data_IF_381972536085
#
_entry.id   IF_381972536085
#
_cell.length_a   1.000
_cell.length_b   1.000
_cell.length_c   1.000
_cell.angle_alpha   90.00
_cell.angle_beta   90.00
_cell.angle_gamma   90.00
#
_symmetry.space_group_name_H-M   'P 1'
#
loop_
_entity.id
_entity.type
_entity.pdbx_description
1 polymer ?
#
# COMPACT_ATOMS: atom_id res chain seq x y z
N UNK A 1 -24.26 -23.29 25.96
CA UNK A 1 -22.99 -24.13 25.69
C UNK A 1 -21.49 -23.55 26.23
N UNK A 2 -20.78 -24.55 26.95
CA UNK A 2 -19.67 -23.87 27.44
C UNK A 2 -18.24 -23.76 26.61
N UNK A 3 -17.49 -23.22 27.67
CA UNK A 3 -16.39 -23.21 26.02
C UNK A 3 -15.58 -23.45 26.58
N UNK A 4 -14.56 -24.51 25.99
CA UNK A 4 -13.15 -25.17 26.78
C UNK A 4 -12.45 -25.03 25.91
N UNK A 5 -11.02 -24.45 26.50
CA UNK A 5 -9.53 -24.24 26.25
C UNK A 5 -9.48 -26.02 25.75
N UNK A 6 -8.19 -26.09 25.06
CA UNK A 6 -7.73 -27.33 24.84
C UNK A 6 -6.11 -27.08 24.38
N UNK A 7 -5.33 -27.93 24.66
CA UNK A 7 -4.13 -28.12 24.31
C UNK A 7 -3.75 -29.16 23.43
N UNK A 8 -3.45 -29.23 22.06
CA UNK A 8 -2.63 -30.52 21.11
C UNK A 8 -1.89 -30.33 21.21
N UNK A 9 -1.13 -31.29 20.62
CA UNK A 9 -0.23 -31.79 19.77
C UNK A 9 -0.13 -32.13 18.75
N UNK A 10 0.13 -31.42 17.46
CA UNK A 10 0.46 -31.73 16.07
C UNK A 10 1.35 -32.83 15.88
N UNK A 11 0.96 -33.55 14.27
CA UNK A 11 2.34 -33.85 13.65
C UNK A 11 3.79 -33.80 13.96
N UNK A 12 4.10 -32.34 13.83
CA UNK A 12 5.19 -31.44 14.00
C UNK A 12 5.69 -31.38 15.73
N UNK A 13 5.32 -32.25 16.58
CA UNK A 13 5.95 -31.92 17.89
C UNK A 13 5.67 -30.59 18.54
N UNK A 14 4.26 -29.70 18.29
CA UNK A 14 4.16 -28.52 18.64
C UNK A 14 3.16 -28.36 19.55
N UNK A 15 2.97 -27.92 20.19
CA UNK A 15 1.55 -27.66 21.38
C UNK A 15 1.26 -26.72 20.50
N UNK A 16 -0.15 -26.81 20.38
CA UNK A 16 -1.60 -25.75 19.44
C UNK A 16 -2.46 -25.70 20.69
N UNK A 17 -2.94 -24.49 21.48
CA UNK A 17 -3.98 -24.34 21.83
C UNK A 17 -5.13 -23.66 21.32
N UNK A 18 -6.09 -24.17 21.63
CA UNK A 18 -7.28 -23.46 20.88
C UNK A 18 -8.63 -23.58 21.90
N UNK A 19 -10.10 -23.08 21.63
CA UNK A 19 -11.12 -23.46 22.22
C UNK A 19 -12.17 -23.94 21.34
N UNK A 20 -13.11 -24.75 21.93
CA UNK A 20 -14.08 -25.82 21.17
C UNK A 20 -15.24 -25.19 22.60
N UNK A 21 -16.54 -25.20 21.45
CA UNK A 21 -17.70 -25.04 22.39
C UNK A 21 -18.56 -26.19 22.51
N UNK A 22 -19.07 -26.89 23.66
CA UNK A 22 -19.67 -27.57 24.63
C UNK A 22 -20.41 -27.91 25.16
N UNK A 23 -21.51 -28.44 25.27
CA UNK A 23 -22.48 -28.42 26.58
C UNK A 23 -21.88 -28.50 27.35
N UNK A 24 -20.97 -29.94 27.54
CA UNK A 24 -20.31 -30.19 29.00
C UNK A 24 -18.63 -30.86 28.50
N UNK A 25 -18.09 -31.01 29.91
CA UNK A 25 -16.64 -31.57 29.30
C UNK A 25 -16.35 -32.97 28.74
N UNK A 26 -17.51 -33.88 28.65
CA UNK A 26 -17.16 -35.22 27.97
C UNK A 26 -17.91 -34.86 26.42
N UNK A 27 -18.77 -33.71 26.05
CA UNK A 27 -19.05 -33.78 24.82
C UNK A 27 -17.76 -32.91 24.33
N UNK A 28 -16.89 -32.21 24.58
CA UNK A 28 -15.66 -31.48 24.33
C UNK A 28 -14.40 -32.61 24.06
N UNK A 29 -14.61 -33.25 24.42
CA UNK A 29 -13.47 -34.94 24.73
C UNK A 29 -14.13 -35.50 23.42
N UNK A 30 -15.43 -35.88 23.54
CA UNK A 30 -15.72 -36.67 22.57
C UNK A 30 -15.23 -35.82 21.26
N UNK A 31 -15.86 -34.57 20.73
CA UNK A 31 -15.37 -34.03 19.05
C UNK A 31 -13.96 -33.74 19.46
N UNK A 32 -13.32 -33.53 20.09
CA UNK A 32 -11.95 -33.94 19.69
C UNK A 32 -11.34 -35.14 19.41
N UNK A 33 -12.12 -35.81 20.43
CA UNK A 33 -11.05 -37.70 19.78
C UNK A 33 -11.90 -37.78 17.99
N UNK A 34 -13.11 -37.28 18.19
CA UNK A 34 -13.56 -37.87 16.54
C UNK A 34 -12.91 -36.73 15.64
N UNK A 35 -12.23 -36.11 16.15
CA UNK A 35 -11.09 -34.78 14.83
C UNK A 35 -9.66 -35.79 14.99
N UNK A 36 -9.39 -36.46 15.45
CA UNK A 36 -8.79 -37.92 16.21
C UNK A 36 -6.84 -36.77 16.42
N UNK A 37 -7.32 -35.58 17.30
CA UNK A 37 -6.18 -34.99 18.02
C UNK A 37 -6.01 -35.21 19.38
N UNK A 38 -4.44 -35.50 19.49
CA UNK A 38 -4.04 -35.63 20.63
C UNK A 38 -3.89 -34.75 21.41
N UNK A 39 -5.10 -35.09 22.42
CA UNK A 39 -5.18 -33.87 23.35
C UNK A 39 -4.54 -34.02 24.84
N UNK A 40 -3.81 -32.82 25.12
CA UNK A 40 -2.85 -32.86 26.77
C UNK A 40 -3.73 -32.34 27.57
N UNK A 41 -4.48 -31.52 27.48
CA UNK A 41 -5.04 -30.93 28.70
C UNK A 41 -6.35 -30.08 27.78
N UNK A 42 -7.76 -30.30 28.60
CA UNK A 42 -8.86 -29.43 28.28
C UNK A 42 -9.16 -29.38 30.15
N UNK A 43 -9.57 -27.78 29.28
CA UNK A 43 -10.26 -26.26 30.81
C UNK A 43 -11.23 -25.88 30.70
N UNK A 44 -12.20 -25.37 31.25
CA UNK A 44 -13.39 -24.80 31.22
C UNK A 44 -12.76 -23.32 31.09
N UNK A 45 -13.61 -22.41 30.36
CA UNK A 45 -13.01 -21.00 30.10
C UNK A 45 -14.43 -20.57 30.76
N UNK A 46 -13.71 -20.00 31.82
CA UNK A 46 -14.83 -18.80 32.25
C UNK A 46 -15.43 -17.28 31.49
N UNK A 47 -14.30 -17.41 30.42
CA UNK A 47 -13.87 -16.08 29.71
C UNK A 47 -14.76 -16.12 28.50
N UNK A 48 -15.88 -15.67 27.84
CA UNK A 48 -16.65 -15.88 26.97
C UNK A 48 -16.19 -14.76 25.98
N UNK A 49 -14.98 -14.59 25.99
CA UNK A 49 -14.63 -13.49 25.00
C UNK A 49 -13.08 -13.63 24.45
N UNK A 50 -12.28 -14.69 24.36
CA UNK A 50 -11.26 -15.32 23.88
C UNK A 50 -11.44 -16.11 23.05
N UNK A 51 -12.04 -15.70 21.69
CA UNK A 51 -11.90 -16.02 20.45
C UNK A 51 -10.16 -15.58 20.28
N UNK A 52 -9.43 -15.85 21.03
CA UNK A 52 -7.96 -15.76 19.75
C UNK A 52 -8.12 -16.66 18.47
N UNK A 53 -8.98 -16.63 17.87
CA UNK A 53 -8.71 -16.73 16.50
C UNK A 53 -7.95 -15.79 16.20
N UNK A 54 -6.38 -15.78 15.79
CA UNK A 54 -5.92 -14.78 15.14
C UNK A 54 -6.43 -14.96 13.56
N UNK A 55 -7.34 -14.25 13.52
CA UNK A 55 -7.70 -13.03 12.59
C UNK A 55 -6.41 -12.51 12.19
N UNK A 56 -5.74 -13.08 11.24
CA UNK A 56 -4.64 -11.93 10.45
C UNK A 56 -5.53 -11.83 9.74
N UNK A 57 -5.72 -10.07 9.93
CA UNK A 57 -6.91 -9.25 8.99
C UNK A 57 -6.22 -9.75 7.48
N UNK A 58 -7.36 -10.63 6.99
CA UNK A 58 -6.59 -11.28 5.87
C UNK A 58 -6.35 -10.15 4.93
N UNK A 59 -5.06 -10.14 4.51
CA UNK A 59 -4.52 -9.24 3.69
C UNK A 59 -4.79 -9.49 2.47
N UNK A 60 -5.16 -8.43 1.81
CA UNK A 60 -5.78 -8.47 0.45
C UNK A 60 -4.36 -8.64 -0.19
N UNK A 61 -4.72 -9.98 -1.72
CA UNK A 61 -3.49 -10.00 -2.17
C UNK A 61 -2.69 -8.17 -3.39
N UNK A 62 -1.59 -8.41 -2.91
CA UNK A 62 -0.65 -7.52 -3.36
C UNK A 62 -0.55 -7.36 -5.06
N UNK A 63 -0.55 -6.19 -5.67
CA UNK A 63 -0.22 -6.31 -7.12
C UNK A 63 0.76 -7.38 -7.70
N UNK A 64 2.29 -7.66 -7.18
CA UNK A 64 2.99 -8.53 -7.23
C UNK A 64 2.52 -10.40 -7.19
N UNK A 65 1.81 -10.22 -6.36
CA UNK A 65 1.46 -11.88 -5.82
C UNK A 65 0.52 -12.10 -7.28
N UNK A 66 -0.70 -11.03 -7.65
CA UNK A 66 -1.33 -10.98 -8.81
C UNK A 66 -0.81 -10.68 -10.01
N UNK A 67 0.56 -10.28 -10.50
CA UNK A 67 1.24 -10.16 -11.49
C UNK A 67 1.52 -11.72 -11.74
N UNK A 68 2.53 -12.52 -10.83
CA UNK A 68 2.94 -13.78 -10.43
C UNK A 68 2.08 -14.59 -10.92
N UNK A 69 0.68 -14.37 -10.34
CA UNK A 69 0.16 -16.14 -10.69
C UNK A 69 -0.72 -15.72 -11.96
N UNK A 70 -0.54 -14.60 -12.38
CA UNK A 70 -1.36 -14.20 -14.01
C UNK A 70 -0.62 -14.43 -15.07
N UNK A 71 0.73 -14.52 -14.72
CA UNK A 71 2.21 -15.17 -15.50
C UNK A 71 2.30 -16.41 -15.37
N UNK A 72 2.15 -16.90 -14.38
CA UNK A 72 2.23 -18.51 -14.30
C UNK A 72 0.97 -19.45 -14.71
N UNK A 73 -0.37 -18.42 -14.87
CA UNK A 73 -1.06 -19.46 -15.08
C UNK A 73 -1.56 -19.11 -16.78
N UNK A 74 -0.80 -18.02 -16.85
CA UNK A 74 -1.23 -17.57 -18.59
C UNK A 74 -0.06 -18.82 -19.08
N UNK A 75 1.13 -18.92 -18.70
CA UNK A 75 1.79 -20.18 -18.90
C UNK A 75 1.15 -21.48 -19.65
N UNK A 76 0.67 -21.65 -18.21
CA UNK A 76 -0.21 -22.80 -18.18
C UNK A 76 -1.00 -23.17 -19.27
N UNK A 77 -1.96 -22.04 -19.25
CA UNK A 77 -2.90 -22.29 -20.44
C UNK A 77 -2.87 -22.12 -21.36
N UNK A 78 -1.48 -21.40 -22.10
CA UNK A 78 -0.43 -21.51 -23.21
C UNK A 78 -0.84 -23.01 -23.75
N UNK A 79 -0.27 -23.41 -22.95
CA UNK A 79 0.37 -24.76 -22.93
C UNK A 79 -0.46 -25.67 -23.23
N UNK A 80 -2.17 -25.90 -23.03
CA UNK A 80 -3.29 -26.11 -23.13
C UNK A 80 -2.99 -27.34 -21.96
N UNK A 81 -2.69 -27.34 -20.53
CA UNK A 81 -3.08 -27.87 -19.41
C UNK A 81 -4.55 -27.02 -19.29
N UNK A 82 -4.81 -28.30 -18.49
CA UNK A 82 -6.65 -28.55 -18.25
C UNK A 82 -6.30 -26.97 -16.86
N UNK A 83 -6.87 -25.98 -17.06
CA UNK A 83 -7.23 -25.05 -15.94
C UNK A 83 -6.86 -25.22 -14.84
N UNK A 84 -8.05 -26.51 -14.48
CA UNK A 84 -8.21 -27.19 -12.81
C UNK A 84 -7.25 -27.64 -12.06
N UNK A 85 -6.19 -28.71 -13.01
CA UNK A 85 -5.15 -29.10 -12.80
C UNK A 85 -4.16 -27.98 -12.56
N UNK A 86 -3.91 -27.25 -13.43
CA UNK A 86 -3.11 -26.05 -13.36
C UNK A 86 -3.16 -25.30 -12.37
N UNK A 87 -4.12 -24.77 -11.76
CA UNK A 87 -4.57 -23.46 -10.50
C UNK A 87 -4.10 -24.66 -9.50
N UNK A 88 -4.34 -25.72 -9.46
CA UNK A 88 -4.35 -26.98 -8.43
C UNK A 88 -2.93 -26.82 -8.29
N UNK A 89 -2.04 -27.24 -8.98
CA UNK A 89 -0.64 -26.95 -8.87
C UNK A 89 0.02 -25.73 -8.78
N UNK A 90 -0.87 -24.41 -8.83
CA UNK A 90 -0.17 -23.33 -8.75
C UNK A 90 -0.71 -22.93 -7.41
N UNK A 91 -1.76 -23.84 -6.56
CA UNK A 91 -1.93 -23.16 -4.92
C UNK A 91 -0.55 -24.38 -4.54
N UNK A 92 -0.32 -25.35 -4.87
CA UNK A 92 0.80 -26.08 -4.06
C UNK A 92 1.84 -25.59 -4.18
N UNK A 93 2.20 -24.81 -5.45
CA UNK A 93 3.65 -24.12 -5.29
C UNK A 93 3.22 -22.85 -4.42
N UNK A 94 2.36 -21.97 -4.65
CA UNK A 94 2.35 -21.12 -3.64
C UNK A 94 2.71 -21.06 -2.15
N UNK A 95 4.11 -20.03 -2.01
CA UNK A 95 4.12 -20.09 -0.69
C UNK A 95 3.58 -19.19 0.07
N UNK A 96 2.52 -17.91 -0.76
CA UNK A 96 1.37 -17.29 0.44
C UNK A 96 0.47 -18.13 0.54
N UNK A 97 0.31 -18.09 2.19
CA UNK A 97 -1.12 -18.89 2.41
C UNK A 97 -2.32 -18.06 1.83
N UNK A 98 -2.08 -16.75 1.66
CA UNK A 98 -3.77 -16.03 1.24
C UNK A 98 -3.96 -16.45 -0.51
N UNK A 99 -3.28 -16.35 -1.03
CA UNK A 99 -3.12 -16.97 -2.64
C UNK A 99 -3.54 -18.01 -2.62
N UNK A 100 -2.75 -19.00 -1.86
CA UNK A 100 -2.99 -20.79 -1.75
C UNK A 100 -4.44 -20.88 -1.89
N UNK A 101 -4.89 -20.24 -0.75
CA UNK A 101 -6.72 -20.42 0.47
C UNK A 101 -7.49 -20.01 -0.91
N UNK A 102 -7.04 -18.69 -1.96
CA UNK A 102 -8.05 -18.35 -2.55
C UNK A 102 -7.92 -19.13 -4.12
N UNK A 103 -6.57 -19.33 -4.48
CA UNK A 103 -7.11 -20.54 -5.66
C UNK A 103 -7.56 -21.85 -5.36
N UNK A 104 -7.29 -22.31 -3.86
CA UNK A 104 -8.13 -23.70 -3.88
C UNK A 104 -9.66 -23.56 -3.34
N UNK A 105 -9.85 -22.49 -3.10
CA UNK A 105 -11.65 -21.84 -3.31
C UNK A 105 -12.31 -21.60 -4.68
N UNK A 106 -11.31 -21.15 -5.59
CA UNK A 106 -11.70 -21.02 -7.11
C UNK A 106 -12.10 -22.36 -7.43
N UNK A 107 -11.13 -23.39 -7.12
CA UNK A 107 -10.58 -24.67 -7.65
C UNK A 107 -11.80 -25.41 -7.33
N UNK A 108 -12.44 -25.29 -6.33
CA UNK A 108 -13.33 -25.85 -5.23
C UNK A 108 -14.63 -25.20 -6.22
N UNK A 109 -14.46 -24.18 -6.32
CA UNK A 109 -16.26 -23.68 -7.03
C UNK A 109 -16.27 -24.07 -8.55
N UNK A 110 -15.25 -23.78 -8.80
CA UNK A 110 -15.03 -24.76 -10.50
C UNK A 110 -15.41 -26.01 -10.63
N UNK A 111 -15.43 -26.90 -9.95
CA UNK A 111 -15.63 -28.42 -10.01
C UNK A 111 -17.13 -28.68 -9.47
N UNK A 112 -17.34 -27.82 -9.13
CA UNK A 112 -19.51 -27.25 -8.78
C UNK A 112 -20.14 -26.82 -10.07
N UNK A 113 -19.09 -26.52 -10.82
CA UNK A 113 -19.62 -25.76 -12.01
C UNK A 113 -19.67 -24.49 -12.40
N UNK A 114 -18.95 -23.69 -11.73
CA UNK A 114 -18.94 -22.31 -11.55
C UNK A 114 -17.50 -22.10 -12.71
N UNK A 115 -17.83 -21.05 -13.35
CA UNK A 115 -16.88 -20.48 -14.33
C UNK A 115 -15.55 -19.62 -13.85
N UNK A 116 -14.12 -20.02 -13.68
CA UNK A 116 -12.87 -19.18 -13.26
C UNK A 116 -13.48 -17.52 -12.79
N UNK A 117 -13.74 -16.78 -13.82
CA UNK A 117 -14.72 -15.31 -13.95
C UNK A 117 -15.47 -15.33 -12.38
N UNK A 118 -16.58 -15.98 -12.34
CA UNK A 118 -17.53 -16.02 -11.10
C UNK A 118 -17.09 -16.60 -10.13
N UNK A 119 -15.83 -17.22 -10.21
CA UNK A 119 -15.40 -17.24 -8.74
C UNK A 119 -14.43 -16.43 -8.14
N UNK A 120 -13.86 -15.54 -9.52
CA UNK A 120 -12.69 -14.17 -9.12
C UNK A 120 -14.07 -13.20 -9.03
N UNK A 121 -15.00 -13.12 -9.34
CA UNK A 121 -16.05 -12.28 -8.92
C UNK A 121 -16.70 -11.74 -8.02
N UNK A 122 -16.99 -13.35 -7.79
CA UNK A 122 -17.63 -13.53 -6.30
C UNK A 122 -17.27 -12.28 -5.29
N UNK A 123 -18.27 -12.08 -4.27
CA UNK A 123 -18.22 -11.19 -3.27
C UNK A 123 -17.05 -11.75 -1.68
N UNK A 124 -16.75 -13.18 -2.22
CA UNK A 124 -15.63 -13.73 -0.88
C UNK A 124 -14.22 -13.56 -1.91
N UNK A 125 -13.81 -13.07 -3.01
CA UNK A 125 -12.67 -13.15 -3.54
C UNK A 125 -12.14 -12.26 -2.97
N UNK A 126 -10.44 -12.89 -2.65
CA UNK A 126 -9.33 -11.89 -2.59
C UNK A 126 -8.77 -10.94 -4.10
N UNK A 127 -9.01 -11.31 -5.25
CA UNK A 127 -8.69 -10.96 -6.21
C UNK A 127 -9.54 -9.64 -6.81
N UNK A 128 -8.71 -8.45 -7.17
CA UNK A 128 -9.67 -7.76 -7.68
C UNK A 128 -10.74 -7.91 -8.98
N UNK A 129 -11.76 -7.00 -8.87
CA UNK A 129 -12.59 -7.21 -9.25
C UNK A 129 -12.14 -7.12 -11.00
N UNK A 130 -11.81 -6.31 -11.23
CA UNK A 130 -11.06 -6.32 -12.32
C UNK A 130 -10.20 -7.29 -13.42
N UNK A 131 -9.26 -8.31 -12.38
CA UNK A 131 -8.94 -9.58 -12.79
C UNK A 131 -9.72 -10.05 -13.55
N UNK A 132 -11.22 -10.17 -12.13
CA UNK A 132 -12.42 -11.37 -12.45
C UNK A 132 -13.00 -11.32 -14.30
N UNK A 133 -13.47 -9.35 -14.23
CA UNK A 133 -13.99 -9.15 -15.36
C UNK A 133 -12.85 -8.92 -16.68
N UNK A 134 -11.86 -9.32 -16.05
CA UNK A 134 -11.08 -9.56 -17.97
C UNK A 134 -10.78 -10.75 -18.01
N UNK A 135 -10.56 -12.02 -16.89
CA UNK A 135 -11.32 -13.41 -17.05
C UNK A 135 -12.14 -13.77 -17.73
N UNK A 136 -13.44 -12.91 -17.34
CA UNK A 136 -14.39 -13.49 -18.14
C UNK A 136 -14.65 -13.03 -19.53
N UNK A 137 -13.77 -11.96 -20.00
CA UNK A 137 -13.25 -11.63 -20.93
C UNK A 137 -12.96 -12.61 -22.20
N UNK A 138 -11.95 -13.29 -21.22
CA UNK A 138 -10.45 -14.66 -21.63
C UNK A 138 -11.28 -15.52 -21.59
N UNK A 139 -12.50 -15.83 -20.93
CA UNK A 139 -13.19 -17.36 -20.64
C UNK A 139 -14.19 -17.43 -22.27
N UNK A 140 -14.82 -15.69 -22.63
CA UNK A 140 -15.87 -16.08 -23.30
C UNK A 140 -15.51 -15.62 -24.77
N UNK A 141 -14.33 -15.20 -25.01
CA UNK A 141 -13.17 -15.14 -26.43
C UNK A 141 -12.48 -16.23 -26.68
N UNK A 142 -11.90 -17.04 -25.63
CA UNK A 142 -11.04 -18.29 -26.19
C UNK A 142 -9.98 -17.74 -25.92
N UNK A 143 -9.56 -16.65 -25.05
CA UNK A 143 -7.88 -15.91 -25.38
C UNK A 143 -7.93 -15.74 -23.99
N UNK A 144 -7.91 -16.55 -22.60
CA UNK A 144 -7.72 -16.75 -21.75
C UNK A 144 -6.32 -16.14 -20.98
N UNK A 145 -5.32 -17.25 -22.43
CA UNK A 145 -3.85 -16.86 -21.94
C UNK A 145 -3.29 -15.25 -22.44
N UNK A 146 -4.13 -14.73 -23.65
CA UNK A 146 -3.61 -13.56 -24.17
C UNK A 146 -3.85 -12.13 -22.64
N UNK A 147 -5.11 -12.29 -22.20
CA UNK A 147 -5.57 -11.58 -20.85
C UNK A 147 -4.80 -11.85 -19.90
N UNK A 148 -4.37 -12.99 -19.56
CA UNK A 148 -3.82 -13.04 -18.23
C UNK A 148 -2.46 -12.40 -18.34
N UNK A 149 -1.71 -12.86 -19.78
CA UNK A 149 -0.05 -11.92 -19.99
C UNK A 149 -0.46 -10.39 -19.61
N UNK A 150 -1.86 -10.06 -20.50
CA UNK A 150 -1.88 -8.25 -19.90
C UNK A 150 -1.74 -7.84 -18.99
N UNK A 151 -2.86 -8.71 -17.97
CA UNK A 151 -3.14 -8.54 -16.39
C UNK A 151 -1.50 -8.74 -15.48
N UNK A 152 -0.68 -9.88 -16.25
CA UNK A 152 0.63 -9.93 -15.14
C UNK A 152 1.21 -8.94 -15.59
N UNK A 153 1.20 -7.92 -16.84
CA UNK A 153 2.00 -6.88 -17.17
C UNK A 153 1.26 -5.78 -16.40
N UNK A 154 0.27 -5.73 -16.36
CA UNK A 154 -0.96 -4.31 -15.80
C UNK A 154 -0.60 -4.23 -14.33
N UNK A 155 -0.36 -5.45 -13.67
CA UNK A 155 -0.28 -5.15 -12.05
C UNK A 155 1.36 -5.45 -11.76
N UNK A 156 2.15 -6.07 -12.55
CA UNK A 156 3.21 -5.90 -12.32
C UNK A 156 3.82 -3.83 -12.58
N UNK A 157 3.28 -3.24 -13.57
CA UNK A 157 3.53 -1.88 -13.40
C UNK A 157 2.79 -1.56 -12.42
N UNK A 158 1.81 -1.92 -11.41
CA UNK A 158 0.96 -1.29 -10.90
C UNK A 158 2.17 -1.70 -9.45
N UNK A 159 3.21 -2.75 -9.30
CA UNK A 159 4.01 -3.02 -8.10
C UNK A 159 5.20 -2.29 -8.15
N UNK A 160 5.76 -1.86 -9.81
CA UNK A 160 7.11 -0.95 -9.76
C UNK A 160 6.63 0.26 -9.36
N UNK A 161 5.57 1.24 -9.90
CA UNK A 161 5.30 2.20 -9.29
C UNK A 161 5.25 2.55 -7.84
N UNK A 162 4.29 1.17 -7.25
CA UNK A 162 4.50 1.28 -5.61
C UNK A 162 6.11 0.96 -4.93
N UNK A 163 6.93 0.61 -5.69
CA UNK A 163 8.19 0.13 -5.54
C UNK A 163 9.11 1.41 -5.33
N UNK A 164 8.81 1.72 -6.47
CA UNK A 164 9.91 3.30 -6.71
C UNK A 164 9.31 4.13 -5.90
N UNK A 165 8.45 4.54 -5.33
CA UNK A 165 7.78 5.35 -4.27
C UNK A 165 8.07 4.87 -2.88
N UNK A 166 8.26 3.56 -2.79
CA UNK A 166 9.05 2.94 -1.67
C UNK A 166 10.04 3.49 -1.29
N UNK A 167 11.05 2.94 -2.25
CA UNK A 167 12.47 3.42 -2.49
C UNK A 167 12.68 4.28 -2.27
N UNK A 168 12.08 5.77 -3.08
CA UNK A 168 12.32 7.02 -2.74
C UNK A 168 12.14 7.30 -1.47
N UNK A 169 11.31 7.21 -0.54
CA UNK A 169 11.34 7.28 0.79
C UNK A 169 11.63 6.60 1.99
N UNK A 170 12.70 6.04 1.36
CA UNK A 170 13.06 4.70 2.40
C UNK A 170 14.33 5.85 3.21
N UNK A 171 15.09 5.78 1.97
CA UNK A 171 16.76 6.95 2.30
C UNK A 171 16.35 8.43 3.49
N UNK A 172 15.18 9.58 3.08
CA UNK A 172 14.53 10.09 4.03
C UNK A 172 14.28 9.57 4.94
N UNK A 173 13.68 8.44 5.58
CA UNK A 173 12.86 8.17 6.78
C UNK A 173 14.22 7.95 7.14
N UNK A 174 15.25 6.69 6.79
CA UNK A 174 16.38 6.24 7.60
C UNK A 174 17.07 8.01 8.48
N UNK A 175 17.56 9.26 7.20
CA UNK A 175 17.79 10.13 7.87
C UNK A 175 17.33 10.49 9.03
N UNK A 176 15.88 10.89 8.72
CA UNK A 176 14.95 11.26 10.17
C UNK A 176 15.15 10.42 11.38
N UNK A 177 15.03 9.32 11.17
CA UNK A 177 14.87 8.34 12.29
C UNK A 177 16.44 8.55 13.07
N UNK A 178 17.37 8.50 12.50
CA UNK A 178 18.81 8.52 12.60
C UNK A 178 19.03 9.80 13.23
N UNK A 179 18.63 11.29 12.41
CA UNK A 179 18.57 12.31 13.19
C UNK A 179 18.03 12.36 14.38
N UNK A 180 16.70 12.16 14.98
CA UNK A 180 16.01 12.19 16.02
C UNK A 180 16.21 11.61 16.85
N UNK A 181 17.05 9.96 16.65
CA UNK A 181 17.66 9.14 17.89
C UNK A 181 19.00 10.17 18.48
N UNK A 182 20.01 10.98 17.45
CA UNK A 182 20.71 11.67 17.91
C UNK A 182 20.72 12.40 18.68
N UNK A 183 19.66 13.61 18.13
CA UNK A 183 18.54 14.50 19.16
C UNK A 183 18.73 14.53 20.44
N UNK A 184 18.05 13.28 20.50
CA UNK A 184 17.36 12.80 21.50
C UNK A 184 18.49 11.89 22.63
N UNK A 185 19.68 11.22 21.97
CA UNK A 185 20.64 11.20 23.14
C UNK A 185 21.32 12.34 23.15
N UNK A 186 22.28 13.07 22.48
CA UNK A 186 22.24 14.67 23.22
C UNK A 186 21.60 15.49 23.83
N UNK A 187 20.57 15.16 24.04
CA UNK A 187 19.69 16.48 24.44
C UNK A 187 19.95 15.09 25.94
N UNK A 188 19.34 14.23 26.21
CA UNK A 188 18.90 13.52 26.75
C UNK A 188 19.98 13.23 28.45
N UNK A 189 20.94 12.87 26.92
CA UNK A 189 22.17 12.59 28.39
C UNK A 189 23.72 13.72 28.49
N UNK A 190 23.93 14.28 27.27
CA UNK A 190 25.05 15.02 26.98
C UNK A 190 24.86 16.62 27.73
N UNK A 191 23.39 17.12 27.48
CA UNK A 191 23.71 18.49 27.67
C UNK A 191 23.02 18.20 29.17
N UNK A 192 22.60 17.53 30.11
CA UNK A 192 22.48 17.91 31.48
C UNK A 192 23.53 17.81 32.12
N UNK A 193 24.64 16.78 31.45
CA UNK A 193 26.13 16.12 32.17
C UNK A 193 27.00 17.88 32.30
N UNK A 194 26.98 18.21 30.98
CA UNK A 194 27.64 19.46 30.84
C UNK A 194 27.19 21.11 31.77
N UNK A 195 25.75 20.79 31.97
CA UNK A 195 25.23 21.90 32.60
C UNK A 195 25.11 22.05 34.14
N UNK A 196 25.20 20.52 34.72
CA UNK A 196 26.02 20.43 36.15
C UNK A 196 27.42 20.69 36.48
N UNK A 197 28.35 20.70 35.33
CA UNK A 197 29.52 21.27 35.64
C UNK A 197 29.69 22.88 35.08
N UNK A 198 28.22 23.61 34.70
CA UNK A 198 28.90 24.98 34.39
C UNK A 198 27.74 25.72 35.50
N UNK A 199 26.50 25.36 36.27
CA UNK A 199 25.96 25.33 37.79
C UNK A 199 27.09 25.34 38.67
N UNK A 200 27.90 24.43 39.07
CA UNK A 200 28.71 24.21 39.81
C UNK A 200 29.68 25.80 40.14
N UNK A 201 30.22 26.27 39.18
CA UNK A 201 30.69 27.43 38.93
C UNK A 201 30.23 28.81 38.93
N UNK A 202 28.83 28.83 38.96
CA UNK A 202 27.91 29.86 39.51
C UNK A 202 27.59 30.85 38.10
N UNK A 203 27.74 30.43 37.02
CA UNK A 203 27.35 31.20 35.53
C UNK A 203 25.60 31.14 35.49
N UNK A 204 25.30 31.80 35.03
CA UNK A 204 23.69 32.10 34.60
C UNK A 204 23.83 31.24 33.21
N UNK A 205 22.81 30.48 32.88
CA UNK A 205 22.18 30.07 31.79
C UNK A 205 21.87 30.38 30.64
N UNK A 206 22.29 31.10 29.76
CA UNK A 206 21.69 31.47 28.34
C UNK A 206 20.25 31.08 27.55
N UNK A 207 19.96 31.78 27.14
CA UNK A 207 18.21 31.62 26.93
C UNK A 207 18.31 30.15 25.86
N UNK A 208 19.35 30.09 24.83
CA UNK A 208 19.16 28.80 24.05
C UNK A 208 19.46 27.71 24.80
N UNK A 209 20.59 27.78 25.69
CA UNK A 209 20.38 26.77 26.26
C UNK A 209 19.15 25.91 27.16
N UNK A 210 19.19 26.93 27.73
CA UNK A 210 17.55 27.00 28.83
C UNK A 210 16.24 26.29 27.42
N UNK A 211 16.52 26.90 26.37
CA UNK A 211 15.01 26.50 25.56
C UNK A 211 15.44 24.80 25.50
N UNK A 212 16.95 24.40 24.80
CA UNK A 212 17.39 23.17 24.83
C UNK A 212 16.97 22.12 26.05
N UNK A 213 17.50 22.48 27.27
CA UNK A 213 17.51 21.71 28.66
C UNK A 213 15.79 21.43 28.67
N UNK A 214 15.09 22.59 28.37
CA UNK A 214 13.70 21.84 28.65
C UNK A 214 13.23 21.33 27.87
N UNK A 215 13.54 21.16 26.26
CA UNK A 215 12.85 19.99 25.62
C UNK A 215 13.54 18.91 25.89
N UNK A 216 14.92 18.48 26.43
CA UNK A 216 15.20 17.49 26.72
C UNK A 216 14.66 16.85 28.34
N UNK A 217 14.57 17.70 28.75
CA UNK A 217 13.78 17.62 30.35
C UNK A 217 12.17 16.82 29.82
N UNK A 218 11.83 17.20 29.11
CA UNK A 218 10.18 16.87 28.31
C UNK A 218 10.57 15.97 27.84
N UNK A 219 11.32 15.79 26.83
CA UNK A 219 11.61 14.65 26.48
C UNK A 219 11.73 13.26 26.80
N UNK A 220 12.79 13.31 28.17
CA UNK A 220 13.57 12.39 29.08
C UNK A 220 12.42 11.67 29.81
N UNK A 221 11.22 13.11 30.18
CA UNK A 221 10.00 12.78 31.01
C UNK A 221 8.62 12.27 30.39
N UNK A 222 8.34 12.74 28.77
CA UNK A 222 7.36 12.32 28.16
C UNK A 222 7.92 11.69 26.83
N UNK A 223 8.60 10.89 26.46
CA UNK A 223 8.88 10.30 25.03
C UNK A 223 8.00 9.25 24.89
N UNK A 224 7.35 8.56 26.19
CA UNK A 224 6.19 7.33 26.03
C UNK A 224 4.92 8.12 25.29
N UNK A 225 4.62 9.05 26.09
CA UNK A 225 3.63 10.01 25.69
C UNK A 225 4.13 10.85 23.88
N UNK A 226 4.78 11.30 23.97
CA UNK A 226 5.17 11.53 22.44
C UNK A 226 5.11 10.92 21.37
N UNK A 227 5.52 9.46 21.92
CA UNK A 227 5.61 7.97 20.86
C UNK A 227 3.77 8.35 20.64
N UNK A 228 3.29 7.58 21.82
CA UNK A 228 1.78 7.59 21.54
C UNK A 228 0.83 8.71 20.83
N UNK A 229 1.35 10.08 21.33
CA UNK A 229 0.85 11.13 19.87
C UNK A 229 0.82 10.89 18.58
N UNK A 230 1.98 10.51 18.28
CA UNK A 230 2.31 10.90 16.83
C UNK A 230 2.04 9.53 16.93
N UNK A 231 1.85 8.37 16.86
CA UNK A 231 1.23 6.73 16.73
C UNK A 231 -0.12 7.04 16.34
N UNK A 232 -0.93 7.85 17.14
CA UNK A 232 -2.39 8.54 17.10
C UNK A 232 -2.49 9.18 16.03
N UNK A 233 -1.73 10.05 16.28
CA UNK A 233 -1.90 11.26 14.74
C UNK A 233 -1.83 10.81 13.33
N UNK A 234 -0.65 9.71 13.41
CA UNK A 234 -0.28 8.62 12.60
C UNK A 234 -1.76 8.30 11.75
N UNK A 235 -1.71 7.47 13.03
CA UNK A 235 -3.29 7.07 12.27
C UNK A 235 -4.84 7.42 12.02
N UNK A 236 -5.02 8.72 13.10
CA UNK A 236 -6.08 9.78 12.86
C UNK A 236 -5.98 9.96 11.33
N UNK A 237 -4.69 10.79 10.69
CA UNK A 237 -4.15 11.25 9.47
C UNK A 237 -4.42 10.33 8.55
N UNK A 238 -4.04 9.14 8.92
CA UNK A 238 -3.93 7.81 7.62
C UNK A 238 -5.93 7.35 7.88
N UNK A 239 -6.60 7.80 8.69
CA UNK A 239 -8.09 7.71 8.60
C UNK A 239 -8.63 8.65 7.62
N UNK A 240 -8.17 10.25 8.11
CA UNK A 240 -8.90 11.06 7.14
C UNK A 240 -8.76 10.62 5.97
N UNK A 241 -6.96 10.77 5.85
CA UNK A 241 -6.85 10.79 4.31
C UNK A 241 -7.18 9.57 3.08
N UNK A 242 -8.06 8.16 3.93
CA UNK A 242 -9.16 7.52 3.50
C UNK A 242 -10.61 7.46 3.47
N UNK A 243 -11.05 9.03 3.76
CA UNK A 243 -12.02 10.00 4.10
C UNK A 243 -12.32 10.51 2.08
N UNK A 244 -13.27 11.12 1.02
CA UNK A 244 -13.93 11.40 -0.36
C UNK A 244 -13.19 12.71 0.39
N UNK A 245 -13.37 13.39 1.55
CA UNK A 245 -13.00 15.00 1.34
C UNK A 245 -11.33 14.76 1.85
N UNK A 246 -10.93 13.91 2.66
CA UNK A 246 -9.48 14.46 2.81
C UNK A 246 -8.53 13.67 2.02
N UNK A 247 -9.03 12.58 1.16
CA UNK A 247 -8.43 12.62 -0.31
C UNK A 247 -8.68 13.95 -0.87
N UNK A 248 -9.41 13.81 -1.66
CA UNK A 248 -9.88 15.86 -2.37
C UNK A 248 -8.76 16.50 -1.83
N UNK A 249 -8.66 17.15 -0.65
CA UNK A 249 -7.84 18.11 0.18
C UNK A 249 -6.52 17.81 -0.04
N UNK A 250 -6.15 16.61 -0.18
CA UNK A 250 -4.48 16.01 -0.36
C UNK A 250 -4.37 16.13 -2.14
N UNK A 251 -5.32 15.58 -2.91
CA UNK A 251 -4.51 16.00 -4.27
C UNK A 251 -4.54 17.16 -4.21
N UNK A 252 -5.25 18.24 -3.91
CA UNK A 252 -5.47 19.65 -4.39
C UNK A 252 -4.06 20.47 -3.69
N UNK A 253 -3.69 20.09 -2.56
CA UNK A 253 -2.87 20.39 -1.85
C UNK A 253 -1.36 19.69 -2.96
N UNK A 254 -1.42 18.85 -2.84
CA UNK A 254 -0.14 18.48 -3.84
C UNK A 254 0.21 18.67 -5.12
N UNK A 255 -1.06 19.09 -6.16
CA UNK A 255 -1.06 19.69 -7.55
C UNK A 255 -0.48 21.20 -7.20
N UNK A 256 -0.68 21.90 -6.26
CA UNK A 256 -0.27 23.08 -5.78
C UNK A 256 1.19 23.18 -6.09
N UNK A 257 1.93 21.90 -5.67
CA UNK A 257 3.17 21.81 -5.59
C UNK A 257 4.14 21.45 -6.46
N UNK A 258 4.86 22.44 -7.49
CA UNK A 258 4.89 21.80 -8.48
C UNK A 258 5.88 20.98 -9.08
N UNK A 259 6.43 20.21 -8.56
CA UNK A 259 7.52 19.00 -8.99
C UNK A 259 7.01 17.93 -8.55
N UNK A 260 6.00 17.83 -6.95
CA UNK A 260 4.93 16.85 -6.59
C UNK A 260 4.16 16.98 -7.78
N UNK A 261 3.12 17.72 -7.94
CA UNK A 261 1.94 17.84 -8.68
C UNK A 261 2.29 17.35 -10.37
N UNK A 262 3.32 17.74 -11.24
CA UNK A 262 4.08 17.52 -12.16
C UNK A 262 3.91 15.66 -12.15
N UNK A 263 5.01 15.14 -10.93
CA UNK A 263 5.02 13.90 -10.76
C UNK A 263 3.72 13.18 -10.76
N UNK A 264 2.82 13.60 -10.05
CA UNK A 264 1.62 12.52 -9.68
C UNK A 264 0.89 12.72 -11.00
N UNK A 265 0.65 13.83 -11.53
CA UNK A 265 -0.03 13.79 -12.75
C UNK A 265 0.37 12.82 -14.22
N UNK A 266 1.94 12.71 -13.96
CA UNK A 266 2.38 11.27 -14.73
C UNK A 266 2.13 10.26 -14.44
N UNK A 267 2.14 9.74 -12.97
CA UNK A 267 1.01 8.59 -12.71
C UNK A 267 -0.26 8.61 -13.01
N UNK A 268 -1.20 9.57 -12.81
CA UNK A 268 -2.02 9.25 -13.52
C UNK A 268 -2.65 8.98 -14.90
N UNK A 269 -1.40 9.78 -15.43
CA UNK A 269 -1.23 9.51 -16.76
C UNK A 269 -1.06 8.26 -17.55
N UNK A 270 0.37 7.56 -16.66
CA UNK A 270 0.52 6.40 -16.75
C UNK A 270 -0.40 4.88 -16.21
N UNK A 271 -1.26 5.16 -15.26
CA UNK A 271 -2.07 4.80 -14.93
C UNK A 271 -3.00 4.25 -15.71
N UNK A 272 -3.56 5.67 -16.45
CA UNK A 272 -4.87 5.78 -17.61
C UNK A 272 -4.99 5.53 -18.83
N UNK A 273 -3.62 5.60 -19.06
CA UNK A 273 -2.90 5.09 -20.63
C UNK A 273 -3.06 3.38 -20.38
N UNK A 274 -2.07 2.73 -19.40
CA UNK A 274 -1.97 1.65 -19.50
C UNK A 274 -3.46 0.88 -19.32
N UNK A 275 -4.33 1.28 -18.28
CA UNK A 275 -5.77 0.79 -18.23
C UNK A 275 -6.28 0.81 -19.67
N UNK A 276 -6.34 1.62 -20.09
CA UNK A 276 -7.23 1.76 -21.77
C UNK A 276 -6.25 0.81 -22.75
N UNK A 277 -5.02 1.00 -22.67
CA UNK A 277 -4.35 -0.36 -23.10
C UNK A 277 -4.77 -1.45 -23.16
N UNK A 278 -4.82 -2.01 -22.01
CA UNK A 278 -5.83 -2.80 -21.29
C UNK A 278 -7.00 -3.30 -21.77
N UNK A 279 -7.83 -2.79 -22.00
CA UNK A 279 -9.51 -2.56 -22.48
C UNK A 279 -9.36 -3.19 -23.88
N UNK A 280 -8.74 -1.67 -24.42
CA UNK A 280 -8.88 -1.95 -26.20
C UNK A 280 -7.97 -3.26 -26.32
N UNK A 281 -6.80 -3.46 -26.20
CA UNK A 281 -6.19 -4.76 -26.50
C UNK A 281 -6.92 -5.69 -26.24
N UNK A 282 -7.44 -6.29 -25.24
CA UNK A 282 -8.85 -7.15 -25.07
C UNK A 282 -10.09 -7.62 -25.85
N UNK A 283 -10.12 -5.99 -26.65
CA UNK A 283 -11.54 -6.01 -27.17
C UNK A 283 -12.82 -6.11 -26.27
N UNK A 284 -12.67 -5.64 -24.52
CA UNK A 284 -13.27 -5.67 -23.86
C UNK A 284 -14.16 -3.99 -24.02
N UNK A 285 -15.45 -4.07 -23.96
CA UNK A 285 -16.12 -2.72 -23.93
C UNK A 285 -16.01 -1.44 -23.37
N UNK A 286 -15.14 -0.59 -23.82
CA UNK A 286 -14.88 0.81 -23.27
C UNK A 286 -15.65 1.51 -22.37
N UNK A 287 -16.64 1.65 -22.49
CA UNK A 287 -17.52 2.45 -21.35
C UNK A 287 -17.73 1.53 -19.98
N UNK A 288 -17.75 0.08 -19.87
CA UNK A 288 -17.43 -0.34 -18.94
C UNK A 288 -16.35 -0.64 -18.32
N UNK A 289 -15.28 -0.48 -19.25
CA UNK A 289 -13.86 -0.49 -18.67
C UNK A 289 -13.28 0.64 -17.97
N UNK A 290 -14.17 1.98 -18.49
CA UNK A 290 -14.11 2.69 -17.95
C UNK A 290 -14.55 3.04 -16.31
N UNK A 291 -15.47 2.25 -15.52
CA UNK A 291 -15.26 2.20 -13.81
C UNK A 291 -14.25 1.77 -13.34
N UNK A 292 -13.39 0.39 -14.22
CA UNK A 292 -12.25 0.17 -13.83
C UNK A 292 -10.93 0.90 -13.91
N UNK A 293 -11.07 1.74 -14.96
CA UNK A 293 -10.09 2.56 -15.14
C UNK A 293 -10.42 3.77 -14.24
N UNK A 294 -11.17 4.58 -13.36
CA UNK A 294 -11.80 5.59 -12.84
C UNK A 294 -11.05 4.91 -11.19
N UNK A 295 -11.57 3.69 -10.86
CA UNK A 295 -10.72 3.18 -9.57
C UNK A 295 -9.57 2.70 -9.00
N UNK A 296 -8.83 3.24 -10.65
CA UNK A 296 -7.01 2.76 -10.75
C UNK A 296 -6.39 3.92 -10.61
N UNK A 297 -6.95 5.16 -11.34
CA UNK A 297 -6.31 6.37 -11.50
C UNK A 297 -6.08 6.68 -9.99
N UNK A 298 -6.77 6.24 -8.87
CA UNK A 298 -6.43 7.03 -7.45
C UNK A 298 -6.03 8.15 -7.33
N UNK A 299 -6.64 9.16 -7.72
CA UNK A 299 -6.70 10.60 -7.73
C UNK A 299 -7.84 11.66 -8.14
N UNK A 300 -8.75 11.64 -7.55
CA UNK A 300 -10.21 12.63 -7.14
C UNK A 300 -10.43 13.29 -8.25
N UNK A 301 -9.59 14.34 -8.63
CA UNK A 301 -9.51 15.03 -10.08
C UNK A 301 -10.02 14.26 -11.28
N UNK A 302 -9.11 13.24 -11.41
CA UNK A 302 -8.67 12.60 -12.60
C UNK A 302 -10.31 11.58 -12.53
N UNK A 303 -10.77 10.71 -11.45
CA UNK A 303 -11.89 10.21 -10.85
C UNK A 303 -12.89 10.62 -11.44
N UNK A 304 -13.10 12.56 -11.07
CA UNK A 304 -14.33 13.21 -11.66
C UNK A 304 -14.33 13.29 -13.03
N UNK A 305 -13.61 13.77 -13.72
CA UNK A 305 -13.45 13.91 -15.19
C UNK A 305 -13.28 12.99 -15.58
N UNK A 306 -12.49 11.37 -15.42
CA UNK A 306 -13.08 10.68 -16.40
C UNK A 306 -14.50 10.04 -15.79
N UNK A 307 -15.42 10.27 -14.89
CA UNK A 307 -16.37 9.87 -14.61
C UNK A 307 -17.31 10.77 -15.88
N UNK A 308 -17.36 11.74 -15.87
CA UNK A 308 -17.84 12.94 -16.79
C UNK A 308 -17.66 12.37 -18.28
N UNK A 309 -16.34 11.99 -18.77
CA UNK A 309 -15.84 11.79 -19.75
C UNK A 309 -16.85 10.20 -20.17
N UNK A 310 -17.29 9.51 -18.95
CA UNK A 310 -18.15 8.32 -19.46
C UNK A 310 -19.08 8.64 -19.84
N UNK A 311 -19.61 8.95 -19.15
CA UNK A 311 -21.13 10.13 -19.37
C UNK A 311 -21.24 10.44 -20.80
N UNK A 312 -19.98 11.13 -20.97
CA UNK A 312 -20.21 11.87 -22.40
C UNK A 312 -19.82 10.97 -23.62
N UNK A 313 -19.03 9.70 -23.30
CA UNK A 313 -18.77 8.33 -24.41
C UNK A 313 -20.13 7.89 -24.41
N UNK A 314 -20.77 7.39 -23.38
CA UNK A 314 -22.55 6.70 -23.25
C UNK A 314 -23.09 7.61 -23.99
N UNK A 315 -23.08 8.77 -24.40
CA UNK A 315 -23.81 9.71 -25.58
C UNK A 315 -23.15 10.00 -27.03
N UNK A 316 -21.98 8.63 -27.38
CA UNK A 316 -21.63 8.74 -28.59
C UNK A 316 -20.54 10.15 -28.86
N UNK A 317 -20.24 10.62 -27.69
CA UNK A 317 -19.15 12.04 -27.66
C UNK A 317 -17.55 10.99 -27.79
N UNK A 318 -16.16 11.65 -28.27
CA UNK A 318 -15.04 11.07 -28.52
C UNK A 318 -14.47 11.19 -26.82
N UNK A 319 -13.51 9.69 -26.70
CA UNK A 319 -12.97 10.07 -25.53
C UNK A 319 -11.89 11.24 -24.88
N UNK A 320 -11.51 11.28 -26.54
CA UNK A 320 -10.37 12.90 -26.22
C UNK A 320 -11.35 14.18 -25.96
N UNK A 321 -12.25 14.29 -26.82
CA UNK A 321 -13.08 15.38 -26.84
C UNK A 321 -13.58 15.37 -25.58
N UNK A 322 -14.03 14.61 -24.70
CA UNK A 322 -14.52 14.87 -23.05
C UNK A 322 -13.26 14.93 -22.75
N UNK A 323 -12.05 14.87 -22.62
CA UNK A 323 -10.85 15.09 -21.79
C UNK A 323 -10.31 16.62 -22.13
N UNK A 324 -10.21 17.10 -23.43
CA UNK A 324 -10.09 18.23 -23.56
C UNK A 324 -10.60 19.52 -23.26
N UNK A 325 -12.05 18.92 -22.42
CA UNK A 325 -12.89 20.12 -21.92
C UNK A 325 -11.80 20.44 -20.25
N UNK A 326 -10.90 20.02 -19.49
CA UNK A 326 -10.32 19.99 -18.81
C UNK A 326 -8.94 19.94 -18.91
N UNK A 327 -7.94 20.99 -18.26
CA UNK A 327 -6.63 21.12 -18.19
C UNK A 327 -5.93 20.37 -17.21
N UNK A 328 -6.77 19.34 -16.90
CA UNK A 328 -5.67 18.48 -15.78
C UNK A 328 -4.90 17.45 -16.31
N UNK A 329 -5.63 16.98 -17.80
CA UNK A 329 -4.65 16.27 -18.44
C UNK A 329 -3.68 16.44 -19.64
N UNK A 330 -2.23 16.27 -19.47
CA UNK A 330 -1.21 16.53 -20.47
C UNK A 330 -2.32 16.58 -21.66
N UNK A 331 -2.05 18.17 -22.46
CA UNK A 331 -2.22 18.16 -23.97
C UNK A 331 -1.58 17.09 -24.80
N UNK A 332 -0.53 16.85 -24.54
CA UNK A 332 0.01 15.98 -25.71
C UNK A 332 -0.93 14.12 -25.54
N UNK A 333 -1.00 13.89 -23.65
CA UNK A 333 -2.18 12.43 -24.18
C UNK A 333 -3.06 13.35 -25.07
N UNK A 334 -4.27 13.98 -24.15
CA UNK A 334 -5.19 14.27 -24.87
C UNK A 334 -5.44 14.17 -26.60
N UNK A 335 -4.20 14.58 -27.48
CA UNK A 335 -3.92 14.91 -28.67
C UNK A 335 -3.75 13.47 -29.38
N UNK A 336 -2.93 12.67 -28.62
CA UNK A 336 -2.33 11.06 -29.46
C UNK A 336 -3.35 10.18 -28.81
N UNK A 337 -4.59 10.66 -27.78
CA UNK A 337 -6.08 9.78 -27.96
C UNK A 337 -6.67 10.42 -28.90
N UNK A 338 -6.81 11.27 -29.59
CA UNK A 338 -7.64 11.77 -30.59
C UNK A 338 -7.33 11.72 -31.52
N UNK A 339 -5.74 11.34 -31.92
CA UNK A 339 -5.14 10.60 -33.42
C UNK A 339 -5.81 9.02 -33.46
N UNK A 340 -5.19 8.69 -32.01
CA UNK A 340 -5.72 7.09 -31.67
C UNK A 340 -7.01 6.65 -32.01
N UNK A 341 -8.05 7.25 -31.35
CA UNK A 341 -9.48 7.40 -32.12
C UNK A 341 -9.78 8.02 -33.57
N UNK A 342 -9.26 8.45 -34.31
CA UNK A 342 -9.14 9.40 -35.41
C UNK A 342 -8.81 8.31 -36.70
N UNK A 343 -7.70 7.04 -35.89
CA UNK A 343 -6.81 6.49 -36.60
C UNK A 343 -7.80 5.15 -36.59
N UNK A 344 -7.95 4.41 -35.90
CA UNK A 344 -8.49 3.50 -34.81
C UNK A 344 -7.01 2.85 -34.29
N UNK A 345 -6.16 3.43 -34.14
CA UNK A 345 -4.78 3.12 -33.43
C UNK A 345 -4.56 3.50 -32.05
N UNK A 346 -5.88 3.19 -31.43
CA UNK A 346 -5.68 3.56 -30.34
C UNK A 346 -5.01 2.69 -29.06
N UNK A 347 -5.18 1.12 -29.53
CA UNK A 347 -4.21 0.05 -28.81
C UNK A 347 -2.97 0.74 -29.27
N UNK A 348 -2.34 0.92 -29.81
CA UNK A 348 -0.96 1.03 -29.97
C UNK A 348 -0.54 2.69 -29.13
N UNK A 349 -1.13 3.26 -30.02
CA UNK A 349 -0.99 4.84 -28.97
C UNK A 349 -1.35 4.84 -27.31
N UNK A 350 -2.43 3.95 -26.81
CA UNK A 350 -1.92 3.65 -25.46
C UNK A 350 -1.14 3.23 -24.89
N UNK A 351 -0.71 2.15 -25.53
CA UNK A 351 0.74 1.53 -24.72
C UNK A 351 1.81 2.42 -25.08
N UNK A 352 2.36 3.20 -26.01
CA UNK A 352 3.10 4.05 -26.27
C UNK A 352 3.25 5.40 -25.09
N UNK A 353 1.75 5.67 -25.00
CA UNK A 353 1.87 6.77 -23.79
C UNK A 353 1.92 6.62 -22.23
N UNK A 354 1.66 4.78 -22.15
CA UNK A 354 1.65 4.38 -20.90
C UNK A 354 3.48 3.38 -20.97
N UNK A 355 4.29 3.93 -21.77
CA UNK A 355 5.40 3.73 -21.60
C UNK A 355 6.19 5.24 -21.48
N UNK A 356 5.85 6.00 -22.26
CA UNK A 356 6.32 7.74 -21.82
C UNK A 356 5.53 8.36 -20.47
N UNK A 357 4.59 8.10 -20.14
CA UNK A 357 4.39 8.81 -18.75
C UNK A 357 5.33 7.47 -17.73
N UNK A 358 5.37 6.90 -17.76
CA UNK A 358 5.65 5.44 -16.99
C UNK A 358 7.45 5.95 -16.70
N UNK A 359 7.94 6.48 -17.71
CA UNK A 359 9.52 7.20 -17.44
C UNK A 359 9.72 8.50 -17.49
N UNK A 360 8.09 9.51 -17.49
CA UNK A 360 8.46 10.83 -17.12
C UNK A 360 8.20 10.72 -15.81
N UNK A 361 7.09 10.15 -15.14
CA UNK A 361 6.79 9.76 -13.79
C UNK A 361 7.82 9.63 -12.95
N UNK A 362 9.04 8.33 -13.55
CA UNK A 362 10.62 7.76 -13.04
C UNK A 362 11.13 9.29 -13.05
N UNK A 363 11.25 10.09 -13.93
CA UNK A 363 11.94 11.52 -13.95
C UNK A 363 11.33 12.29 -12.55
N UNK A 364 10.63 12.65 -12.56
CA UNK A 364 9.63 13.88 -11.43
C UNK A 364 9.68 12.90 -10.14
N UNK A 365 9.94 11.63 -10.00
CA UNK A 365 10.22 10.68 -8.45
C UNK A 365 11.82 11.14 -8.37
N UNK A 366 12.25 10.76 -8.89
CA UNK A 366 13.97 10.84 -8.50
C UNK A 366 13.84 12.07 -8.34
N UNK A 367 13.52 13.38 -8.93
CA UNK A 367 13.83 14.88 -8.64
C UNK A 367 13.09 14.79 -7.49
N UNK A 368 12.21 14.55 -7.31
CA UNK A 368 11.29 14.66 -5.91
C UNK A 368 12.19 13.92 -4.56
N UNK A 369 12.92 12.81 -4.66
CA UNK A 369 13.95 11.89 -3.94
C UNK A 369 15.17 13.47 -3.67
N UNK A 370 15.92 13.83 -4.65
CA UNK A 370 16.92 15.00 -4.94
C UNK A 370 16.87 15.50 -4.23
N UNK A 371 15.46 16.61 -4.08
CA UNK A 371 14.89 17.59 -3.85
C UNK A 371 14.79 17.37 -1.89
N UNK A 372 14.81 16.59 -1.55
CA UNK A 372 14.57 15.61 0.19
C UNK A 372 15.95 15.84 0.59
N UNK A 373 17.06 15.51 0.09
CA UNK A 373 18.58 15.32 0.54
C UNK A 373 18.71 16.66 1.37
N UNK A 374 18.97 17.75 -0.01
CA UNK A 374 19.40 19.31 0.93
C UNK A 374 18.31 19.55 1.85
N UNK A 375 17.29 19.81 1.55
CA UNK A 375 16.17 20.09 3.00
C UNK A 375 16.37 19.36 4.03
N UNK A 376 16.77 18.20 4.12
CA UNK A 376 17.10 17.50 5.19
C UNK A 376 18.45 17.69 6.02
N UNK A 377 19.37 18.23 5.10
CA UNK A 377 21.21 18.54 4.67
C UNK A 377 20.76 19.86 6.09
N UNK A 378 20.04 20.79 5.13
CA UNK A 378 19.93 22.11 6.22
C UNK A 378 18.92 21.83 7.76
N UNK A 379 18.16 21.35 7.42
CA UNK A 379 17.15 21.07 8.74
C UNK A 379 18.33 20.26 10.04
N UNK A 380 19.13 19.53 9.08
CA UNK A 380 19.77 19.07 10.58
C UNK A 380 21.22 19.81 10.77
N UNK A 381 21.89 20.52 9.52
CA UNK A 381 22.53 21.39 9.97
C UNK A 381 21.88 22.86 11.14
N UNK A 382 21.11 23.25 11.00
CA UNK A 382 20.29 23.87 11.48
C UNK A 382 20.08 23.24 12.82
N UNK A 383 19.53 22.27 13.27
CA UNK A 383 19.38 21.75 14.65
C UNK A 383 21.01 21.50 15.41
N UNK A 384 21.74 21.27 14.45
CA UNK A 384 23.03 20.97 14.98
C UNK A 384 23.96 21.82 15.16
N UNK A 385 23.59 23.01 14.91
CA UNK A 385 24.23 24.25 14.81
C UNK A 385 23.22 24.90 16.12
N UNK A 386 22.06 24.76 16.47
CA UNK A 386 21.72 25.30 18.15
C UNK A 386 21.84 24.22 18.93
N UNK A 387 22.63 23.07 18.92
CA UNK A 387 23.42 22.03 20.06
C UNK A 387 24.64 22.96 20.21
N UNK A 388 24.84 22.92 19.02
CA UNK A 388 26.56 23.13 19.18
C UNK A 388 26.51 24.79 20.16
N UNK A 389 25.95 25.63 19.94
CA UNK A 389 25.51 27.29 19.96
C UNK A 389 25.31 26.98 21.74
N UNK A 390 24.37 26.02 21.88
CA UNK A 390 23.55 25.53 23.43
C UNK A 390 24.60 25.06 24.54
N UNK A 391 25.65 24.37 23.83
CA UNK A 391 27.35 23.67 24.64
C UNK A 391 27.90 25.61 24.68
N UNK A 392 28.52 26.04 23.65
CA UNK A 392 29.36 26.67 23.95
C UNK A 392 29.09 28.03 24.22
N UNK A 393 28.03 28.73 24.29
CA UNK A 393 27.69 29.87 24.76
C UNK A 393 27.56 30.02 26.57
N UNK A 394 27.61 28.67 27.48
CA UNK A 394 27.55 28.41 28.70
C UNK A 394 28.88 29.16 29.02
N UNK A 395 30.23 27.99 28.27
CA UNK A 395 31.29 28.01 28.21
C UNK A 395 31.81 29.68 28.43
N UNK A 396 31.42 30.13 27.40
CA UNK A 396 31.85 31.39 27.04
C UNK A 396 31.47 32.73 28.63
N UNK A 397 30.39 32.39 28.73
CA UNK A 397 30.04 33.08 30.06
C UNK A 397 30.51 32.54 31.51
N UNK A 398 30.92 31.48 30.98
CA UNK A 398 32.06 31.48 32.39
C UNK A 398 33.48 32.23 32.32
N UNK A 399 33.84 32.02 30.93
CA UNK A 399 34.78 32.97 30.59
C UNK A 399 34.88 34.53 31.45
N UNK A 400 33.78 35.35 30.70
CA UNK A 400 33.29 36.65 31.34
C UNK A 400 33.26 36.64 32.79
N UNK A 401 32.93 35.70 33.40
CA UNK A 401 32.70 35.69 35.01
C UNK A 401 34.22 35.58 35.88
N UNK A 402 35.27 34.93 35.06
CA UNK A 402 36.50 34.47 35.32
C UNK A 402 37.81 36.15 35.77
#
# INVERSE_FOLDING_TARGET
>A
MKSFKYTVIKEDGKKQTDVIEANDFNEARNLLRKRNLRVIEIKESKNKNIRLSSRKRKKDLGADQISHFCRQFAIIVSSGINSISGLETLARRSTNITLREEINRIVSEIKVGSTIADSMLSSKSKFPKLLGAMVATGEATGKLDEVLKSMASFYASEHRVKQKLRNAATYPLIVLISSFIMIFIFTTFMVPKMINSITTVGATLPLITRIVMGFGMFMKKFWIIVLLVIILFIYQFKKYLKTSVGRAHKDRVINKIPVLGKGINCMVATRFSRALYLFVSTGYPLVQGLDYIIDSVNNTMAEKILASAKDGITRGEGLAENLERYTYFDSVLVQMIAIGEQTGELENISRQMAEFYEYESEIYLNRMASMIEPVLIIAVGIIVAILVVSIFMPMLSIYDAM
#
